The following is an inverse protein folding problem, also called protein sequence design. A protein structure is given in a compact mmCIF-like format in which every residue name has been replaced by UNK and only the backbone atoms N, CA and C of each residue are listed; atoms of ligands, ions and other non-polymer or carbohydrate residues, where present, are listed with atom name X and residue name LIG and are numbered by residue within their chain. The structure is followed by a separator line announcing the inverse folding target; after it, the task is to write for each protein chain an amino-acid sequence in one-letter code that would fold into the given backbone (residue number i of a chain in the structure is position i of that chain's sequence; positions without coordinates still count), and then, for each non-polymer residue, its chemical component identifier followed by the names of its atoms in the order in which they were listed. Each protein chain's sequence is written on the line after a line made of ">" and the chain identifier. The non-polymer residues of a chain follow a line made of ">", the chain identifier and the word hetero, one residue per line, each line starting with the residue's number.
data_IF_983594709677
#
_entry.id   IF_983594709677
#
_cell.length_a   1.000
_cell.length_b   1.000
_cell.length_c   1.000
_cell.angle_alpha   90.00
_cell.angle_beta   90.00
_cell.angle_gamma   90.00
#
_symmetry.space_group_name_H-M   'P 1'
#
loop_
_entity.id
_entity.type
_entity.pdbx_description
1 polymer ?
#
# COMPACT_ATOMS: atom_id res chain seq x y z
N UNK A 1 -12.84 -12.10 58.45
CA UNK A 1 -13.67 -13.12 58.87
C UNK A 1 -13.46 -14.44 57.80
N UNK A 2 -12.64 -16.11 58.06
CA UNK A 2 -12.38 -16.97 56.94
C UNK A 2 -13.92 -17.70 56.89
N UNK A 3 -14.16 -18.16 55.58
CA UNK A 3 -14.87 -19.22 55.53
C UNK A 3 -13.99 -20.74 54.72
N UNK A 4 -13.82 -21.14 55.72
CA UNK A 4 -13.67 -22.51 55.11
C UNK A 4 -14.43 -23.75 55.13
N UNK A 5 -14.68 -24.70 54.41
CA UNK A 5 -14.64 -25.75 54.33
C UNK A 5 -14.41 -26.78 53.11
N UNK A 6 -13.69 -27.55 52.71
CA UNK A 6 -13.24 -28.68 51.82
C UNK A 6 -13.61 -30.04 52.56
N UNK A 7 -14.16 -30.70 51.39
CA UNK A 7 -14.13 -32.29 51.53
C UNK A 7 -14.46 -32.58 49.90
N UNK A 8 -13.33 -33.40 49.39
CA UNK A 8 -13.00 -34.25 49.65
C UNK A 8 -13.76 -35.47 48.75
N UNK A 9 -13.16 -36.34 47.76
CA UNK A 9 -12.71 -37.64 46.92
C UNK A 9 -13.88 -38.52 47.08
N UNK A 10 -14.22 -39.19 46.32
CA UNK A 10 -14.37 -40.68 45.83
C UNK A 10 -14.31 -41.16 44.60
N UNK A 11 -12.93 -41.90 44.65
CA UNK A 11 -11.95 -42.35 43.32
C UNK A 11 -12.45 -43.44 43.14
N UNK A 12 -12.79 -44.53 41.93
CA UNK A 12 -12.55 -45.47 41.49
C UNK A 12 -14.30 -46.76 41.93
N UNK A 13 -14.28 -47.45 40.80
CA UNK A 13 -14.61 -48.38 40.29
C UNK A 13 -13.96 -49.27 39.14
N UNK A 14 -12.61 -50.25 39.08
CA UNK A 14 -12.32 -50.78 37.55
C UNK A 14 -13.01 -51.62 37.96
N UNK A 15 -13.54 -52.96 37.26
CA UNK A 15 -14.45 -54.11 37.32
C UNK A 15 -14.07 -54.32 35.59
N UNK A 16 -13.20 -55.33 35.26
CA UNK A 16 -13.11 -56.07 33.78
C UNK A 16 -14.22 -57.22 33.72
N UNK A 17 -14.96 -57.65 32.64
CA UNK A 17 -15.69 -58.91 32.52
C UNK A 17 -15.69 -59.14 30.82
N UNK A 18 -14.58 -60.12 30.59
CA UNK A 18 -14.64 -60.33 29.32
C UNK A 18 -15.83 -61.32 28.93
N UNK A 19 -16.12 -61.42 27.54
CA UNK A 19 -16.37 -62.47 26.72
C UNK A 19 -18.18 -62.68 27.00
N UNK A 20 -18.97 -62.84 26.13
CA UNK A 20 -19.08 -63.66 24.74
C UNK A 20 -20.15 -62.99 23.63
N UNK A 21 -19.78 -62.75 22.38
CA UNK A 21 -20.17 -63.58 21.28
C UNK A 21 -21.51 -63.66 21.17
N UNK A 22 -22.39 -62.31 20.64
CA UNK A 22 -23.46 -63.21 19.42
C UNK A 22 -23.46 -62.08 18.41
N UNK A 23 -22.89 -62.74 17.19
CA UNK A 23 -22.86 -62.21 15.86
C UNK A 23 -24.22 -62.02 15.50
N UNK A 24 -24.74 -60.30 15.03
CA UNK A 24 -25.68 -60.05 13.91
C UNK A 24 -25.40 -59.48 12.71
N UNK A 25 -25.00 -60.18 11.72
CA UNK A 25 -24.72 -59.36 10.68
C UNK A 25 -25.36 -58.06 10.12
N UNK A 26 -25.31 -56.73 10.43
CA UNK A 26 -25.59 -55.66 9.92
C UNK A 26 -24.65 -55.86 8.81
N UNK A 27 -25.51 -56.24 7.54
CA UNK A 27 -25.03 -55.43 6.07
C UNK A 27 -24.82 -54.48 6.15
N UNK A 28 -23.57 -54.53 5.55
CA UNK A 28 -23.10 -53.25 5.01
C UNK A 28 -23.37 -52.34 3.87
N UNK A 29 -24.30 -51.37 3.92
CA UNK A 29 -24.41 -50.96 2.24
C UNK A 29 -23.11 -50.40 1.65
N UNK A 30 -22.98 -50.90 0.53
CA UNK A 30 -21.47 -50.99 -0.29
C UNK A 30 -21.03 -49.47 0.20
N UNK A 31 -19.47 -49.76 -0.04
CA UNK A 31 -18.37 -48.35 0.08
C UNK A 31 -19.03 -47.82 -1.56
N UNK A 32 -19.18 -46.93 -1.71
CA UNK A 32 -19.33 -46.33 -2.92
C UNK A 32 -17.79 -46.03 -3.36
N UNK A 33 -17.16 -46.52 -4.56
CA UNK A 33 -15.35 -46.09 -5.07
C UNK A 33 -15.77 -44.62 -4.75
N UNK A 34 -15.26 -43.99 -4.59
CA UNK A 34 -14.78 -42.79 -4.11
C UNK A 34 -14.54 -41.79 -5.49
N UNK A 35 -15.23 -41.14 -6.01
CA UNK A 35 -15.32 -40.71 -7.51
C UNK A 35 -14.06 -39.91 -7.12
N UNK A 36 -13.35 -39.81 -7.81
CA UNK A 36 -12.05 -38.92 -8.40
C UNK A 36 -13.17 -37.72 -8.51
N UNK A 37 -12.95 -36.49 -7.77
CA UNK A 37 -13.21 -35.14 -8.05
C UNK A 37 -12.50 -35.13 -9.18
N UNK A 38 -13.59 -34.79 -10.03
CA UNK A 38 -13.00 -34.31 -11.36
C UNK A 38 -12.72 -33.69 -11.70
N UNK A 39 -11.63 -32.63 -12.12
CA UNK A 39 -11.04 -31.36 -12.40
C UNK A 39 -12.39 -30.88 -13.36
N UNK A 40 -13.19 -30.15 -13.29
CA UNK A 40 -13.89 -29.57 -14.63
C UNK A 40 -15.39 -30.12 -14.41
N UNK A 41 -16.54 -30.79 -13.35
CA UNK A 41 -17.33 -31.10 -13.03
C UNK A 41 -18.44 -29.51 -13.84
N UNK A 42 -19.41 -29.56 -14.18
CA UNK A 42 -20.62 -28.85 -14.14
C UNK A 42 -20.52 -27.37 -13.84
N UNK A 43 -20.31 -27.84 -12.23
CA UNK A 43 -20.21 -26.40 -11.18
C UNK A 43 -19.03 -25.77 -11.52
N UNK A 44 -18.11 -26.56 -11.59
CA UNK A 44 -16.20 -25.94 -12.17
C UNK A 44 -16.60 -24.92 -13.47
N UNK A 45 -17.17 -25.90 -14.02
CA UNK A 45 -17.62 -24.98 -15.89
C UNK A 45 -18.41 -23.52 -15.66
N UNK A 46 -19.20 -24.14 -14.71
CA UNK A 46 -20.24 -22.69 -14.20
C UNK A 46 -19.96 -21.91 -13.65
N UNK A 47 -18.65 -21.93 -12.64
CA UNK A 47 -18.17 -21.11 -12.17
C UNK A 47 -16.63 -20.41 -12.61
N UNK A 48 -16.66 -21.11 -13.83
CA UNK A 48 -15.48 -20.30 -14.93
C UNK A 48 -15.81 -19.48 -15.29
N UNK A 49 -16.99 -20.05 -16.06
CA UNK A 49 -17.71 -19.20 -16.94
C UNK A 49 -18.39 -17.95 -16.47
N UNK A 50 -19.11 -18.21 -15.32
CA UNK A 50 -19.57 -16.97 -14.50
C UNK A 50 -18.31 -16.21 -14.02
N UNK A 51 -16.77 -16.47 -14.14
CA UNK A 51 -15.73 -15.58 -13.78
C UNK A 51 -15.45 -15.05 -15.00
N UNK A 52 -15.26 -15.40 -15.82
CA UNK A 52 -15.07 -15.14 -16.96
C UNK A 52 -15.69 -13.83 -17.38
N UNK A 53 -16.51 -14.17 -17.29
CA UNK A 53 -18.19 -12.85 -17.54
C UNK A 53 -17.79 -12.00 -16.30
N UNK A 54 -17.39 -12.01 -15.26
CA UNK A 54 -16.74 -10.45 -14.27
C UNK A 54 -15.52 -9.99 -14.32
N UNK A 55 -15.02 -10.94 -14.94
CA UNK A 55 -13.64 -10.42 -14.95
C UNK A 55 -13.76 -8.85 -15.63
N UNK A 56 -14.34 -8.52 -16.39
CA UNK A 56 -13.83 -7.11 -16.86
C UNK A 56 -15.08 -6.12 -16.16
N UNK A 57 -15.66 -6.80 -15.73
CA UNK A 57 -16.42 -5.70 -14.47
C UNK A 57 -15.62 -5.51 -13.16
N UNK A 58 -14.77 -6.74 -13.15
CA UNK A 58 -13.51 -6.42 -11.76
C UNK A 58 -11.93 -5.99 -11.92
N UNK A 59 -11.73 -5.75 -13.30
CA UNK A 59 -10.95 -5.29 -13.60
C UNK A 59 -11.09 -3.77 -14.12
N UNK A 60 -12.35 -3.08 -14.36
CA UNK A 60 -12.85 -1.78 -14.41
C UNK A 60 -12.43 -1.53 -13.14
N UNK A 61 -13.28 -2.15 -11.96
CA UNK A 61 -13.02 -1.94 -10.83
C UNK A 61 -11.70 -1.61 -9.94
N UNK A 62 -10.77 -2.25 -10.02
CA UNK A 62 -9.62 -2.17 -10.18
C UNK A 62 -9.03 -1.02 -10.26
N UNK A 63 -9.31 -0.72 -11.54
CA UNK A 63 -8.36 0.25 -12.19
C UNK A 63 -8.90 1.92 -11.89
N UNK A 64 -10.38 1.52 -11.59
CA UNK A 64 -11.37 2.75 -10.56
C UNK A 64 -10.68 3.40 -9.52
N UNK A 65 -10.61 1.96 -8.92
CA UNK A 65 -10.60 2.22 -7.35
C UNK A 65 -8.90 2.46 -7.31
N UNK A 66 -8.31 2.37 -8.23
CA UNK A 66 -6.78 3.00 -8.03
C UNK A 66 -6.72 4.63 -8.72
N UNK A 67 -7.35 5.01 -9.65
CA UNK A 67 -8.13 6.45 -9.73
C UNK A 67 -8.45 7.19 -8.46
N UNK A 68 -9.56 6.71 -7.81
CA UNK A 68 -9.72 7.24 -6.83
C UNK A 68 -9.21 7.15 -5.72
N UNK A 69 -8.38 6.33 -5.27
CA UNK A 69 -7.45 6.33 -4.58
C UNK A 69 -5.77 7.52 -5.15
N UNK A 70 -5.69 7.34 -6.09
CA UNK A 70 -4.98 8.42 -6.44
C UNK A 70 -5.28 10.00 -6.25
N UNK A 71 -6.85 10.07 -6.50
CA UNK A 71 -7.54 10.99 -6.26
C UNK A 71 -7.49 11.82 -4.82
N UNK A 72 -7.62 10.66 -4.19
CA UNK A 72 -7.87 11.01 -2.78
C UNK A 72 -6.74 11.40 -1.86
N UNK A 73 -5.14 10.76 -2.50
CA UNK A 73 -3.55 11.27 -2.32
C UNK A 73 -3.63 12.29 -2.82
N UNK A 74 -3.46 13.03 -3.95
CA UNK A 74 -3.84 14.11 -4.18
C UNK A 74 -4.25 15.35 -3.60
N UNK A 75 -5.86 14.81 -3.51
CA UNK A 75 -6.61 15.69 -2.00
C UNK A 75 -6.23 16.16 -0.65
N UNK A 76 -5.21 14.72 -0.54
CA UNK A 76 -4.81 14.79 0.86
C UNK A 76 -3.56 15.90 1.35
N UNK A 77 -2.93 15.83 -0.07
CA UNK A 77 -1.77 16.62 -0.10
C UNK A 77 -1.85 17.82 -0.02
N UNK A 78 -2.81 18.78 -0.85
CA UNK A 78 -3.25 19.90 -1.21
C UNK A 78 -3.72 20.31 0.38
N UNK A 79 -4.47 19.54 1.06
CA UNK A 79 -5.19 19.95 2.17
C UNK A 79 -3.87 20.05 3.36
N UNK A 80 -3.14 19.31 3.31
CA UNK A 80 -1.79 19.53 4.20
C UNK A 80 -1.09 20.59 3.92
N UNK A 81 -1.19 21.37 2.69
CA UNK A 81 -0.41 22.55 1.86
C UNK A 81 -0.86 23.28 2.44
N UNK A 82 -2.40 23.20 2.85
CA UNK A 82 -3.41 24.12 2.90
C UNK A 82 -3.53 24.96 4.44
N UNK A 83 -2.72 23.79 5.45
CA UNK A 83 -2.79 23.70 6.92
C UNK A 83 -2.03 24.80 7.45
N UNK A 84 -2.88 26.14 8.19
CA UNK A 84 -1.70 27.49 8.70
C UNK A 84 -1.11 26.69 9.42
N UNK A 85 -0.29 25.31 9.42
CA UNK A 85 1.09 25.22 9.99
C UNK A 85 1.70 24.65 8.47
N UNK A 86 1.54 24.97 7.81
CA UNK A 86 2.06 24.56 6.39
C UNK A 86 3.87 24.96 6.18
N UNK A 87 3.84 26.81 7.51
CA UNK A 87 4.17 27.42 7.46
C UNK A 87 6.17 26.61 7.28
N UNK A 88 6.21 25.48 7.76
CA UNK A 88 7.39 24.42 8.19
C UNK A 88 7.60 24.04 6.73
N UNK A 89 6.66 23.21 5.60
CA UNK A 89 6.74 22.96 4.59
C UNK A 89 7.40 23.98 3.72
N UNK A 90 6.69 25.22 3.69
CA UNK A 90 7.40 26.41 3.07
C UNK A 90 8.82 26.87 2.92
N UNK A 91 8.63 26.59 4.51
CA UNK A 91 10.65 27.01 4.52
C UNK A 91 11.32 25.53 4.15
N UNK A 92 11.11 24.61 4.19
CA UNK A 92 11.09 23.49 3.31
C UNK A 92 11.67 23.36 1.78
N UNK A 93 10.49 24.17 1.29
CA UNK A 93 10.80 24.77 -0.33
C UNK A 93 11.77 25.58 -0.55
N UNK A 94 11.44 26.73 0.41
CA UNK A 94 12.26 27.92 0.20
C UNK A 94 13.80 27.88 0.43
N UNK A 95 13.94 26.61 1.27
CA UNK A 95 15.59 26.29 0.96
C UNK A 95 15.68 25.43 0.15
N UNK A 96 15.02 24.82 -0.59
CA UNK A 96 15.03 24.23 -1.37
C UNK A 96 15.77 24.37 -2.84
N UNK A 97 15.07 26.00 -2.81
CA UNK A 97 15.08 26.87 -3.94
C UNK A 97 16.89 27.55 -4.03
N UNK A 98 16.83 27.90 -3.14
CA UNK A 98 18.56 28.21 -2.38
C UNK A 98 19.55 27.23 -2.68
N UNK A 99 19.19 25.60 -2.81
CA UNK A 99 19.62 24.85 -2.87
C UNK A 99 20.41 24.20 -4.28
N UNK A 100 21.84 24.18 -4.68
CA UNK A 100 21.98 23.72 -5.94
C UNK A 100 21.52 22.26 -5.99
N UNK A 101 21.33 21.24 -5.60
CA UNK A 101 20.99 20.22 -5.34
C UNK A 101 19.29 20.02 -4.78
N UNK A 102 18.63 21.43 -4.89
CA UNK A 102 17.00 21.17 -5.13
C UNK A 102 16.85 20.61 -3.47
N UNK A 103 15.30 20.03 -3.44
CA UNK A 103 14.56 19.37 -2.38
C UNK A 103 15.42 18.29 -1.62
N UNK A 104 16.07 18.08 -3.01
CA UNK A 104 16.34 16.20 -2.46
C UNK A 104 17.73 16.37 -1.68
N UNK A 105 18.45 17.71 -2.02
CA UNK A 105 19.47 17.57 -1.10
C UNK A 105 19.33 18.26 0.44
N UNK A 106 18.29 19.30 0.26
CA UNK A 106 17.50 19.46 2.05
C UNK A 106 17.06 18.40 2.35
N UNK A 107 16.32 17.38 1.88
CA UNK A 107 15.93 16.71 2.38
C UNK A 107 16.77 15.31 3.03
N UNK A 108 17.97 15.18 2.01
CA UNK A 108 19.21 14.55 2.33
C UNK A 108 19.67 14.90 3.62
N UNK A 109 19.65 16.50 3.69
CA UNK A 109 20.65 16.97 4.84
C UNK A 109 19.91 17.65 5.77
N UNK A 110 18.69 17.00 5.84
CA UNK A 110 17.57 17.06 7.19
C UNK A 110 18.20 15.84 8.50
N UNK A 111 18.95 15.19 7.86
CA UNK A 111 19.72 14.09 8.59
C UNK A 111 20.28 14.55 10.01
N UNK A 112 20.02 14.19 10.71
CA UNK A 112 21.41 14.21 11.91
C UNK A 112 22.42 15.00 11.80
N UNK A 113 22.85 16.23 12.08
CA UNK A 113 24.05 16.35 11.81
C UNK A 113 24.27 16.89 10.40
N UNK A 114 23.24 16.69 9.57
CA UNK A 114 23.44 17.82 8.04
C UNK A 114 23.23 19.06 8.01
N UNK A 115 22.62 19.65 6.81
CA UNK A 115 22.90 21.38 7.15
C UNK A 115 21.81 21.99 6.96
N UNK A 116 20.61 21.21 7.15
CA UNK A 116 19.31 21.27 7.03
C UNK A 116 18.82 20.67 8.85
N UNK A 117 19.70 20.00 9.65
CA UNK A 117 19.35 19.76 10.84
C UNK A 117 18.47 20.27 11.72
N UNK A 118 18.54 21.43 11.50
CA UNK A 118 17.25 22.36 12.27
C UNK A 118 16.51 22.60 11.58
N UNK A 119 16.20 22.41 10.18
CA UNK A 119 14.67 22.22 9.74
C UNK A 119 13.79 20.83 9.97
N UNK A 120 14.41 20.18 10.58
CA UNK A 120 14.27 18.76 10.68
C UNK A 120 13.65 18.47 11.98
N UNK A 121 14.33 19.54 13.38
CA UNK A 121 13.89 19.68 14.08
C UNK A 121 12.38 20.42 14.29
N UNK A 122 12.95 21.57 13.45
CA UNK A 122 11.44 22.45 13.58
C UNK A 122 10.57 21.42 12.81
N UNK A 123 10.26 20.67 11.75
CA UNK A 123 9.44 20.02 11.62
C UNK A 123 8.69 19.09 12.30
N UNK A 124 9.72 18.01 12.95
CA UNK A 124 9.29 17.12 14.04
C UNK A 124 8.28 17.80 15.28
N UNK A 125 8.61 19.13 15.76
CA UNK A 125 8.37 19.67 16.81
C UNK A 125 6.93 20.12 16.34
N UNK A 126 6.59 20.44 15.50
CA UNK A 126 5.53 21.25 14.43
C UNK A 126 4.76 19.84 14.42
N UNK A 127 5.02 18.76 14.08
CA UNK A 127 4.24 17.51 14.07
C UNK A 127 3.77 16.96 15.55
N UNK A 128 4.61 17.50 16.07
CA UNK A 128 4.09 16.94 17.99
C UNK A 128 3.42 17.81 18.30
N UNK A 129 3.69 19.35 17.79
CA UNK A 129 2.91 19.44 18.90
C UNK A 129 1.35 20.29 18.37
N UNK A 130 0.90 20.45 16.94
CA UNK A 130 0.16 21.24 16.11
C UNK A 130 -0.76 19.56 15.61
N UNK A 131 -2.06 19.07 16.08
CA UNK A 131 -2.63 18.62 15.72
C UNK A 131 -2.93 18.06 14.60
N UNK A 132 -3.64 19.74 14.27
CA UNK A 132 -4.12 19.84 12.67
C UNK A 132 -3.05 19.06 11.54
N UNK A 133 -1.94 19.98 11.94
CA UNK A 133 -1.19 19.71 10.91
C UNK A 133 -0.23 17.91 11.08
N UNK A 134 -0.15 17.31 12.51
CA UNK A 134 -0.15 16.31 12.61
C UNK A 134 -1.23 15.20 11.74
N UNK A 135 -2.33 15.37 12.08
CA UNK A 135 -3.24 14.33 11.38
C UNK A 135 -3.98 14.97 9.85
N UNK A 136 -3.64 15.92 9.11
CA UNK A 136 -3.36 16.29 7.90
C UNK A 136 -2.02 15.46 7.41
N UNK A 137 -1.23 15.32 8.11
CA UNK A 137 0.25 15.03 7.43
C UNK A 137 -0.06 13.48 7.83
N UNK A 138 -0.50 12.68 8.14
CA UNK A 138 -0.90 11.13 8.45
C UNK A 138 -1.93 11.11 7.43
N UNK A 139 -3.02 11.52 7.39
CA UNK A 139 -3.44 11.39 6.60
C UNK A 139 -3.32 11.44 4.62
N UNK A 140 -2.15 12.21 4.49
CA UNK A 140 -1.63 12.22 2.92
C UNK A 140 -0.60 11.29 2.99
N UNK A 141 -0.30 10.82 4.11
CA UNK A 141 0.82 9.62 4.23
C UNK A 141 0.18 8.61 3.92
N UNK A 142 -1.08 8.42 5.21
CA UNK A 142 -2.04 6.93 4.99
C UNK A 142 -2.43 7.07 3.23
N UNK A 143 -2.86 8.52 2.49
CA UNK A 143 -3.47 8.53 1.21
C UNK A 143 -2.25 7.84 0.64
N UNK A 144 -1.12 8.29 0.48
CA UNK A 144 -0.18 7.74 -0.17
C UNK A 144 -0.10 5.85 -0.02
N UNK A 145 0.27 5.25 0.81
CA UNK A 145 -0.33 4.11 1.18
C UNK A 145 -1.71 3.84 0.43
N UNK A 146 -2.05 3.78 0.98
CA UNK A 146 -3.78 3.09 -0.02
C UNK A 146 -3.29 3.38 -1.52
N UNK A 147 -3.23 4.44 -1.80
CA UNK A 147 -2.98 4.65 -3.42
C UNK A 147 -1.78 3.77 -3.95
N UNK A 148 -0.87 3.75 -3.43
CA UNK A 148 0.51 2.73 -3.56
C UNK A 148 -0.32 1.30 -3.89
N UNK A 149 -1.08 1.00 -3.06
CA UNK A 149 -1.27 -0.34 -2.62
C UNK A 149 -2.18 -0.86 -3.98
N UNK A 150 -3.83 -0.24 -4.35
CA UNK A 150 -4.65 0.20 -5.38
C UNK A 150 -3.76 0.54 -6.64
N UNK A 151 -2.90 0.93 -6.34
CA UNK A 151 -1.87 1.19 -8.12
C UNK A 151 -1.29 -0.42 -8.41
N UNK A 152 -0.99 -0.98 -7.66
CA UNK A 152 -0.06 -2.42 -7.31
C UNK A 152 -1.19 -3.31 -7.64
N UNK A 153 -2.57 -3.33 -7.43
CA UNK A 153 -3.51 -4.06 -7.42
C UNK A 153 -4.35 -3.89 -8.89
N UNK A 154 -4.04 -2.47 -9.20
CA UNK A 154 -4.22 -2.64 -11.05
C UNK A 154 -3.24 -2.74 -11.66
N UNK A 155 -2.36 -2.83 -11.67
CA UNK A 155 -1.08 -3.01 -12.25
C UNK A 155 -1.46 -3.89 -13.50
N UNK A 156 -1.78 -5.22 -13.44
CA UNK A 156 -2.02 -6.09 -14.39
C UNK A 156 -3.51 -5.78 -15.59
N UNK A 157 -4.10 -5.48 -14.98
CA UNK A 157 -5.48 -4.41 -16.04
C UNK A 157 -5.24 -2.88 -16.34
N UNK A 158 -4.25 -2.43 -16.11
CA UNK A 158 -4.12 -0.87 -16.76
C UNK A 158 -3.59 -0.64 -18.11
N UNK A 159 -2.67 -1.75 -18.79
CA UNK A 159 -3.05 -1.74 -19.93
C UNK A 159 -4.02 -2.33 -20.72
N UNK A 160 -5.29 -2.82 -20.17
CA UNK A 160 -6.47 -2.68 -20.84
C UNK A 160 -7.51 -2.09 -20.31
N UNK A 161 -6.84 -0.80 -19.25
CA UNK A 161 -7.75 -0.21 -19.05
C UNK A 161 -8.30 1.03 -19.71
N UNK A 162 -9.27 1.65 -19.90
CA UNK A 162 -10.11 2.84 -20.47
C UNK A 162 -9.04 3.74 -20.80
N UNK A 163 -9.09 4.38 -21.57
CA UNK A 163 -7.99 5.16 -22.16
C UNK A 163 -8.09 6.89 -20.97
N UNK A 164 -9.40 7.56 -21.45
CA UNK A 164 -9.45 8.54 -19.98
C UNK A 164 -9.04 8.21 -18.40
N UNK A 165 -9.34 6.72 -18.07
CA UNK A 165 -9.13 6.03 -16.68
C UNK A 165 -7.68 6.41 -16.71
N UNK A 166 -6.58 6.09 -17.80
CA UNK A 166 -5.15 5.47 -18.24
C UNK A 166 -4.89 7.68 -17.87
N UNK A 167 -5.15 8.24 -18.86
CA UNK A 167 -4.81 9.37 -18.91
C UNK A 167 -5.05 10.26 -17.80
N UNK A 168 -6.22 10.09 -16.90
CA UNK A 168 -6.21 10.28 -15.18
C UNK A 168 -5.10 10.46 -14.39
N UNK A 169 -5.02 8.75 -14.42
CA UNK A 169 -3.80 8.10 -13.45
C UNK A 169 -2.99 8.77 -13.64
N UNK A 170 -2.32 8.60 -15.04
CA UNK A 170 -1.02 9.27 -15.28
C UNK A 170 -0.89 10.66 -14.86
N UNK A 171 -1.49 11.64 -15.16
CA UNK A 171 -1.74 13.12 -14.41
C UNK A 171 -2.20 12.83 -13.24
N UNK A 172 -2.61 12.32 -12.16
CA UNK A 172 -2.26 12.07 -10.75
C UNK A 172 -1.15 11.48 -10.18
N UNK A 173 -0.67 9.96 -11.15
CA UNK A 173 0.74 9.68 -10.59
C UNK A 173 1.86 10.92 -11.01
N UNK A 174 1.99 11.60 -11.70
CA UNK A 174 2.61 12.94 -11.60
C UNK A 174 2.66 13.92 -10.46
N UNK A 175 1.47 14.21 -10.28
CA UNK A 175 1.10 14.91 -8.45
C UNK A 175 1.78 14.64 -7.82
N UNK A 176 1.10 13.12 -7.42
CA UNK A 176 1.41 12.62 -6.44
C UNK A 176 3.28 12.18 -5.98
N UNK A 177 3.65 11.66 -7.03
CA UNK A 177 5.21 11.86 -7.05
C UNK A 177 6.24 12.64 -6.88
N UNK A 178 5.45 14.22 -7.63
CA UNK A 178 6.18 15.47 -7.40
C UNK A 178 6.00 15.57 -5.40
N UNK A 179 4.39 15.73 -5.15
CA UNK A 179 3.93 15.79 -4.14
C UNK A 179 4.93 15.06 -2.67
N UNK A 180 4.69 13.79 -3.29
CA UNK A 180 5.34 12.75 -2.27
C UNK A 180 7.27 12.79 -2.35
N UNK A 181 7.75 13.26 -3.03
CA UNK A 181 8.82 13.47 -3.46
C UNK A 181 9.58 14.98 -2.61
N UNK A 182 8.40 15.91 -2.44
CA UNK A 182 9.15 17.28 -1.78
C UNK A 182 8.73 16.70 -0.48
N UNK A 183 7.86 16.46 -0.08
CA UNK A 183 7.23 16.06 1.49
C UNK A 183 8.48 15.35 1.98
N UNK A 184 8.65 15.85 3.22
CA UNK A 184 9.64 15.58 4.31
C UNK A 184 8.88 14.25 4.57
N UNK A 185 9.82 13.06 4.96
CA UNK A 185 9.73 11.82 5.48
C UNK A 185 9.43 11.37 6.34
N UNK A 186 8.58 10.45 7.55
CA UNK A 186 9.32 9.92 8.81
C UNK A 186 10.30 9.95 9.16
N UNK A 187 11.26 9.46 8.71
CA UNK A 187 12.88 8.89 8.56
C UNK A 187 13.03 10.16 8.40
N UNK A 188 14.37 10.91 8.90
CA UNK A 188 15.05 11.89 9.01
C UNK A 188 16.35 11.59 6.92
N UNK A 189 16.09 12.77 6.40
CA UNK A 189 16.94 12.02 5.25
C UNK A 189 16.20 11.91 4.29
N UNK A 190 15.30 11.15 4.23
CA UNK A 190 14.12 10.72 2.74
C UNK A 190 12.96 11.70 2.66
N UNK A 191 12.27 11.60 1.39
CA UNK A 191 11.00 12.13 1.34
C UNK A 191 10.28 10.88 1.42
N UNK A 192 8.94 11.24 1.73
CA UNK A 192 7.73 10.07 2.11
C UNK A 192 7.50 9.10 0.50
N UNK A 193 8.03 9.99 -0.44
CA UNK A 193 8.25 8.79 -1.67
C UNK A 193 8.97 7.69 -1.51
N UNK A 194 10.67 8.01 -1.04
CA UNK A 194 11.03 7.17 -0.66
C UNK A 194 11.18 6.71 0.05
N UNK A 195 10.50 6.42 1.19
CA UNK A 195 9.93 5.82 2.60
C UNK A 195 9.11 4.85 1.53
N UNK A 196 8.00 5.42 0.84
CA UNK A 196 6.94 4.53 0.29
C UNK A 196 7.70 3.38 -0.51
N UNK A 197 8.90 3.70 -1.33
CA UNK A 197 9.80 2.73 -1.95
C UNK A 197 10.52 1.80 -1.39
N UNK A 198 10.88 2.08 -0.45
CA UNK A 198 11.68 1.58 0.31
C UNK A 198 10.70 0.46 1.51
N UNK A 199 9.77 0.55 1.49
CA UNK A 199 8.39 -0.30 1.92
C UNK A 199 8.15 -1.49 0.64
N UNK A 200 8.78 -1.17 -0.78
CA UNK A 200 8.94 -2.56 -1.68
C UNK A 200 7.86 -2.66 -2.55
N UNK A 201 6.79 -1.07 -2.78
CA UNK A 201 5.86 -1.73 -3.52
C UNK A 201 6.52 -1.43 -4.91
N UNK A 202 6.30 -2.38 -5.62
CA UNK A 202 7.29 -2.37 -7.09
C UNK A 202 6.40 -1.33 -7.98
N UNK A 203 4.92 -1.43 -8.04
CA UNK A 203 4.11 -0.47 -8.86
C UNK A 203 4.35 0.88 -8.83
N UNK A 204 5.02 0.57 -7.89
CA UNK A 204 5.66 2.57 -7.43
C UNK A 204 6.58 2.67 -7.76
N UNK A 205 7.55 2.11 -7.39
CA UNK A 205 8.84 2.01 -7.63
C UNK A 205 9.08 2.49 -9.70
N UNK A 206 8.81 1.49 -10.22
CA UNK A 206 7.80 1.20 -12.05
C UNK A 206 7.73 2.53 -12.13
N UNK A 207 6.78 3.14 -11.80
CA UNK A 207 5.94 4.29 -11.96
C UNK A 207 6.98 5.34 -12.04
N UNK A 208 7.54 5.26 -10.84
CA UNK A 208 8.33 6.66 -10.61
C UNK A 208 10.23 6.36 -11.58
N UNK A 209 10.28 5.18 -11.62
CA UNK A 209 11.46 5.37 -12.63
C UNK A 209 11.03 4.85 -14.30
N UNK A 210 9.50 4.65 -14.63
CA UNK A 210 8.89 5.24 -15.81
C UNK A 210 8.97 6.68 -16.04
N UNK A 211 8.36 7.60 -14.88
CA UNK A 211 8.40 8.65 -14.99
C UNK A 211 9.80 9.35 -15.64
N UNK A 212 10.58 8.80 -14.42
CA UNK A 212 11.95 9.58 -14.63
C UNK A 212 12.95 8.95 -15.62
N UNK A 213 12.48 7.91 -16.54
CA UNK A 213 12.95 7.16 -17.69
C UNK A 213 12.19 8.66 -19.27
N UNK A 214 11.23 9.06 -18.62
CA UNK A 214 10.45 10.31 -19.21
C UNK A 214 10.87 11.12 -19.48
N UNK A 215 11.23 11.60 -18.36
CA UNK A 215 11.38 13.45 -18.39
C UNK A 215 13.52 13.30 -18.26
N UNK A 216 13.99 11.85 -18.62
CA UNK A 216 15.55 12.10 -18.57
C UNK A 216 16.15 11.76 -19.76
N UNK A 217 14.59 11.20 -20.81
CA UNK A 217 14.85 11.28 -22.92
C UNK A 217 14.29 13.09 -23.20
N UNK A 218 13.80 13.61 -22.19
CA UNK A 218 13.46 14.98 -22.68
C UNK A 218 14.71 15.97 -21.93
N UNK A 219 15.85 15.43 -21.84
CA UNK A 219 16.71 16.18 -21.11
C UNK A 219 18.12 16.88 -22.71
N UNK A 220 18.24 17.75 -22.62
CA UNK A 220 18.76 18.67 -24.04
C UNK A 220 19.31 17.74 -24.91
N UNK A 221 18.91 18.25 -26.42
CA UNK A 221 19.16 17.78 -27.43
C UNK A 221 20.74 18.02 -27.41
N UNK A 222 21.89 18.10 -27.36
CA UNK A 222 23.04 18.77 -27.16
C UNK A 222 23.22 18.96 -28.95
N UNK A 223 22.82 20.04 -29.64
CA UNK A 223 22.12 20.55 -31.10
C UNK A 223 23.62 19.69 -31.34
N UNK A 224 24.46 19.40 -32.73
CA UNK A 224 25.44 18.56 -33.36
C UNK A 224 26.10 20.25 -33.41
N UNK A 225 26.84 20.28 -33.02
CA UNK A 225 27.72 21.42 -33.63
C UNK A 225 28.54 20.55 -34.96
N UNK A 226 28.25 21.45 -36.15
CA UNK A 226 28.72 21.86 -37.29
C UNK A 226 29.81 22.70 -37.28
N UNK A 227 31.05 22.43 -37.05
CA UNK A 227 31.72 23.16 -37.63
C UNK A 227 32.38 22.79 -38.91
N UNK A 228 32.43 24.11 -39.68
CA UNK A 228 33.05 24.07 -40.76
C UNK A 228 34.33 23.92 -40.69
#
# INVERSE_FOLDING_TARGET
>A
MRGSLALRNLLTDFRPERSESISVQKTAPAQDPASPAQPGGARALFERFNQNRMQPRRDADLAQTAERAATAAVGAFEALEKTDSAAILSRIREAAEASPGGIKEVLSEMRPGGAYDNLRKEFNATLARDENFSASYEKAASALDAYAEHREAAAPVLPTANAGILARLEALDEQIVKASSELPGKDSGKSALDEALDKGREAVKDLVDSIRSAFSRQGPSASPGLSP
#
